data_IF_915211877618
#
_entry.id   IF_915211877618
#
_cell.length_a   1.000
_cell.length_b   1.000
_cell.length_c   1.000
_cell.angle_alpha   90.00
_cell.angle_beta   90.00
_cell.angle_gamma   90.00
#
_symmetry.space_group_name_H-M   'P 1'
#
loop_
_entity.id
_entity.type
_entity.pdbx_description
1 polymer ?
#
# COMPACT_ATOMS: atom_id res chain seq x y z
N UNK A 1 28.24 34.98 55.59
CA UNK A 1 28.74 33.82 54.39
C UNK A 1 29.00 32.50 55.00
N UNK A 2 28.26 31.33 54.90
CA UNK A 2 28.16 30.03 55.62
C UNK A 2 29.58 29.48 55.00
N UNK A 3 30.41 29.14 56.12
CA UNK A 3 31.39 28.38 55.88
C UNK A 3 32.19 26.80 55.14
N UNK A 4 32.22 27.51 53.90
CA UNK A 4 32.46 26.30 53.61
C UNK A 4 33.03 25.24 53.51
N UNK A 5 34.11 25.33 54.86
CA UNK A 5 34.96 24.53 54.88
C UNK A 5 34.84 22.94 55.87
N UNK A 6 33.16 22.83 56.15
CA UNK A 6 32.75 21.90 56.76
C UNK A 6 32.70 20.60 55.76
N UNK A 7 32.96 19.19 56.34
CA UNK A 7 33.16 18.01 55.83
C UNK A 7 32.15 17.69 55.17
N UNK A 8 30.81 18.25 55.58
CA UNK A 8 29.98 18.07 55.05
C UNK A 8 29.46 17.94 53.68
N UNK A 9 29.83 19.25 53.65
CA UNK A 9 29.60 19.94 51.96
C UNK A 9 31.11 18.89 50.99
N UNK A 10 31.94 18.69 51.01
CA UNK A 10 32.64 17.59 50.59
C UNK A 10 31.98 16.61 50.32
N UNK A 11 31.82 15.58 51.15
CA UNK A 11 30.65 14.47 51.32
C UNK A 11 29.35 14.99 50.41
N UNK A 12 28.89 16.15 50.42
CA UNK A 12 27.72 16.23 49.55
C UNK A 12 28.32 16.52 47.64
N UNK A 13 29.04 16.61 47.57
CA UNK A 13 29.90 17.08 46.44
C UNK A 13 29.96 15.62 45.92
N UNK A 14 30.67 14.78 46.61
CA UNK A 14 31.33 13.41 46.48
C UNK A 14 30.10 12.36 46.40
N UNK A 15 28.70 12.76 46.97
CA UNK A 15 27.87 11.88 46.76
C UNK A 15 26.98 10.91 45.35
N UNK A 16 27.52 11.91 44.51
CA UNK A 16 27.09 11.39 42.98
C UNK A 16 25.49 11.80 42.69
N UNK A 17 24.76 12.64 43.49
CA UNK A 17 23.70 13.11 43.72
C UNK A 17 23.78 14.08 42.97
N UNK A 18 22.80 14.54 41.98
CA UNK A 18 22.71 15.78 41.02
C UNK A 18 22.11 17.26 41.87
N UNK A 19 21.36 16.72 42.68
CA UNK A 19 20.28 17.39 43.47
C UNK A 19 21.29 18.22 44.72
N UNK A 20 22.34 17.20 44.81
CA UNK A 20 23.28 17.94 46.48
C UNK A 20 24.27 18.21 45.72
N UNK A 21 24.90 18.07 44.58
CA UNK A 21 26.38 18.42 44.35
C UNK A 21 25.99 20.43 43.95
N UNK A 22 26.51 21.48 44.30
CA UNK A 22 26.72 22.80 44.19
C UNK A 22 27.31 22.84 42.85
N UNK A 23 26.45 23.67 42.48
CA UNK A 23 27.36 24.99 41.07
C UNK A 23 28.40 25.65 41.30
N UNK A 24 29.49 25.84 40.72
CA UNK A 24 29.94 27.03 40.39
C UNK A 24 29.59 28.35 40.08
N UNK A 25 29.81 29.57 40.36
CA UNK A 25 28.73 30.23 40.09
C UNK A 25 29.86 30.61 38.38
N UNK A 26 28.94 30.95 37.32
CA UNK A 26 29.32 31.26 36.15
C UNK A 26 29.84 30.11 35.27
N UNK A 27 29.76 28.27 35.79
CA UNK A 27 30.10 27.19 35.22
C UNK A 27 28.48 26.61 35.27
N UNK A 28 28.87 25.56 33.68
CA UNK A 28 27.82 24.26 34.22
C UNK A 28 27.76 23.61 35.58
N UNK A 29 26.30 23.53 35.87
CA UNK A 29 26.33 21.96 36.62
C UNK A 29 27.31 20.79 36.30
N UNK A 30 28.45 20.33 36.87
CA UNK A 30 29.06 19.31 37.31
C UNK A 30 28.58 17.99 37.05
N UNK A 31 28.78 17.48 35.89
CA UNK A 31 28.39 15.77 35.30
C UNK A 31 28.56 15.28 36.90
N UNK A 32 27.29 14.15 37.37
CA UNK A 32 27.65 13.33 38.33
C UNK A 32 27.93 11.81 37.77
N UNK A 33 27.30 11.80 36.53
CA UNK A 33 27.42 10.70 35.86
C UNK A 33 29.26 10.30 35.44
N UNK A 34 29.66 9.03 35.16
CA UNK A 34 30.37 8.45 34.59
C UNK A 34 30.47 8.65 32.99
N UNK A 35 30.97 9.79 32.22
CA UNK A 35 30.74 10.41 31.22
C UNK A 35 32.12 9.39 30.66
N UNK A 36 32.35 9.06 29.07
CA UNK A 36 33.32 8.34 28.43
C UNK A 36 34.21 10.03 28.22
N UNK A 37 35.40 9.06 28.13
CA UNK A 37 36.80 10.15 28.43
C UNK A 37 36.77 11.15 27.03
N UNK A 38 37.85 12.12 26.87
CA UNK A 38 37.81 12.94 26.17
C UNK A 38 37.47 12.56 24.82
N UNK A 39 38.16 11.18 24.32
CA UNK A 39 38.11 11.24 22.71
C UNK A 39 36.35 10.01 22.22
N UNK A 40 35.97 10.78 23.12
CA UNK A 40 34.22 10.39 22.95
C UNK A 40 33.46 11.22 22.22
N UNK A 41 33.02 11.14 21.15
CA UNK A 41 32.21 12.15 20.11
C UNK A 41 30.50 11.55 20.90
N UNK A 42 29.45 12.62 21.46
CA UNK A 42 28.12 12.42 21.97
C UNK A 42 27.28 12.71 20.51
N UNK A 43 26.19 11.64 20.65
CA UNK A 43 25.33 11.79 19.14
C UNK A 43 25.47 10.95 18.48
N UNK A 44 24.40 10.66 17.47
CA UNK A 44 24.16 9.43 16.49
C UNK A 44 25.01 9.85 15.23
N UNK A 45 25.77 9.19 14.94
CA UNK A 45 26.56 9.32 13.55
C UNK A 45 25.62 8.77 12.44
N UNK A 46 25.45 9.72 11.63
CA UNK A 46 24.47 9.45 10.39
C UNK A 46 25.27 8.05 9.72
N UNK A 47 24.72 7.35 9.77
CA UNK A 47 25.01 6.02 9.05
C UNK A 47 25.37 6.75 7.29
N UNK A 48 26.34 6.23 6.77
CA UNK A 48 26.51 6.29 5.44
C UNK A 48 25.64 5.16 4.80
N UNK A 49 24.88 5.49 4.06
CA UNK A 49 24.25 4.43 3.03
C UNK A 49 25.72 3.47 2.39
N UNK A 50 25.74 1.76 2.90
CA UNK A 50 26.61 0.76 2.27
C UNK A 50 26.43 0.97 0.72
N UNK A 51 25.06 1.50 -0.04
CA UNK A 51 25.02 1.18 -1.36
C UNK A 51 24.79 2.86 -1.82
N UNK A 52 26.07 3.27 -2.38
CA UNK A 52 26.15 4.09 -3.30
C UNK A 52 25.00 4.42 -4.49
N UNK A 53 25.01 5.32 -5.15
CA UNK A 53 23.83 5.92 -5.79
C UNK A 53 23.97 4.72 -7.83
N UNK A 54 25.14 4.84 -7.65
CA UNK A 54 25.17 4.33 -9.43
C UNK A 54 24.94 2.27 -8.73
N UNK A 55 25.06 1.99 -7.73
CA UNK A 55 25.00 0.71 -7.27
C UNK A 55 23.37 0.48 -7.06
N UNK A 56 22.52 1.10 -6.99
CA UNK A 56 21.17 1.08 -6.54
C UNK A 56 20.54 1.35 -8.07
N UNK A 57 21.11 1.80 -8.66
CA UNK A 57 20.78 2.17 -10.39
C UNK A 57 20.94 1.04 -10.69
N UNK A 58 22.24 0.59 -10.97
CA UNK A 58 22.46 -0.30 -11.68
C UNK A 58 21.99 -1.92 -11.19
N UNK A 59 21.88 -1.91 -9.74
CA UNK A 59 21.23 -3.46 -9.44
C UNK A 59 19.48 -3.18 -9.33
N UNK A 60 18.24 -3.60 -9.97
CA UNK A 60 17.34 -3.86 -9.47
C UNK A 60 17.06 -5.12 -9.18
N UNK A 61 16.89 -4.77 -7.76
CA UNK A 61 16.57 -5.82 -7.07
C UNK A 61 14.89 -6.20 -6.87
N UNK A 62 15.11 -7.78 -8.02
CA UNK A 62 13.09 -8.38 -7.74
C UNK A 62 12.83 -8.66 -6.17
N UNK A 63 12.05 -8.01 -5.86
CA UNK A 63 11.43 -9.16 -4.53
C UNK A 63 12.04 -10.53 -4.45
N UNK A 64 12.74 -10.96 -3.62
CA UNK A 64 12.98 -12.13 -2.95
C UNK A 64 11.57 -12.36 -1.87
N UNK A 65 11.24 -13.47 -1.30
CA UNK A 65 10.13 -13.83 -0.78
C UNK A 65 11.12 -14.01 0.60
N UNK A 66 10.36 -13.16 1.70
CA UNK A 66 11.19 -13.34 3.25
C UNK A 66 11.46 -14.80 3.72
N UNK A 67 12.84 -14.94 4.42
CA UNK A 67 13.13 -16.47 4.46
C UNK A 67 11.85 -16.66 5.45
N UNK A 68 11.50 -18.07 5.18
CA UNK A 68 10.60 -18.75 6.21
C UNK A 68 11.31 -18.81 7.53
N UNK A 69 10.20 -17.95 8.77
CA UNK A 69 10.35 -17.87 9.99
C UNK A 69 10.18 -19.21 10.39
N UNK A 70 10.34 -19.97 11.66
CA UNK A 70 9.86 -20.86 11.88
C UNK A 70 8.82 -20.62 12.71
N UNK A 71 7.72 -21.36 12.93
CA UNK A 71 6.69 -21.05 13.70
C UNK A 71 6.80 -21.05 14.92
N UNK A 72 6.05 -20.96 15.47
CA UNK A 72 5.55 -20.94 17.19
C UNK A 72 6.00 -21.60 17.71
N UNK A 73 6.48 -22.02 19.15
CA UNK A 73 6.72 -23.08 19.89
C UNK A 73 4.72 -23.25 20.15
N UNK A 74 4.76 -25.02 20.29
CA UNK A 74 3.78 -25.68 20.81
C UNK A 74 3.39 -25.52 22.18
N UNK A 75 3.34 -24.45 23.22
CA UNK A 75 3.41 -24.50 24.76
C UNK A 75 2.17 -25.55 25.11
N UNK A 76 0.99 -25.78 23.98
CA UNK A 76 0.00 -27.11 24.81
C UNK A 76 0.82 -28.52 24.75
N UNK A 77 1.22 -28.89 23.70
CA UNK A 77 1.91 -30.02 23.54
C UNK A 77 3.52 -29.97 24.80
N UNK A 78 4.10 -28.50 24.88
CA UNK A 78 4.90 -28.64 25.54
C UNK A 78 4.71 -29.21 27.04
N UNK A 79 3.71 -28.46 27.31
CA UNK A 79 3.23 -28.42 28.77
C UNK A 79 2.56 -29.83 29.10
N UNK A 80 1.82 -30.64 27.97
CA UNK A 80 1.33 -32.22 28.20
C UNK A 80 2.58 -33.28 28.66
N UNK A 81 4.11 -32.38 27.75
CA UNK A 81 4.99 -33.26 27.73
C UNK A 81 5.76 -33.21 28.98
N UNK A 82 5.59 -31.32 29.17
CA UNK A 82 6.69 -31.76 30.76
C UNK A 82 5.34 -32.06 31.61
N UNK A 83 4.15 -32.30 32.00
CA UNK A 83 3.12 -33.29 32.68
C UNK A 83 3.55 -34.96 32.87
N UNK A 84 3.65 -35.22 31.53
CA UNK A 84 3.78 -36.95 31.58
C UNK A 84 5.22 -37.26 31.65
N UNK A 85 6.38 -36.39 32.10
CA UNK A 85 7.23 -36.83 32.46
C UNK A 85 7.36 -36.46 34.43
N UNK A 86 6.77 -35.46 34.21
CA UNK A 86 6.61 -35.47 35.89
C UNK A 86 7.04 -34.02 36.64
N UNK A 87 7.34 -33.08 35.56
CA UNK A 87 8.05 -31.49 36.01
C UNK A 87 6.68 -31.01 36.17
N UNK A 88 7.15 -30.85 37.35
CA UNK A 88 5.56 -30.19 38.50
C UNK A 88 6.21 -28.52 38.78
N UNK A 89 7.32 -28.64 38.69
CA UNK A 89 7.78 -27.05 39.09
C UNK A 89 8.27 -26.08 37.59
N UNK A 90 7.41 -25.17 38.22
CA UNK A 90 7.37 -23.76 37.23
C UNK A 90 9.49 -23.53 36.46
N UNK A 91 10.52 -23.65 37.54
CA UNK A 91 11.52 -23.39 36.87
C UNK A 91 12.41 -24.52 36.28
N UNK A 92 11.53 -25.69 36.52
CA UNK A 92 12.17 -27.16 35.73
C UNK A 92 11.42 -26.72 34.06
N UNK A 93 10.24 -26.76 34.54
CA UNK A 93 8.86 -26.50 33.21
C UNK A 93 10.08 -25.16 32.61
N UNK A 94 10.39 -24.24 33.12
CA UNK A 94 11.21 -23.02 32.15
C UNK A 94 12.89 -23.71 31.28
N UNK A 95 13.29 -24.47 32.03
CA UNK A 95 14.37 -25.68 31.81
C UNK A 95 14.06 -26.06 30.40
N UNK A 96 12.77 -27.12 30.60
CA UNK A 96 12.22 -27.98 29.63
C UNK A 96 11.93 -27.72 28.38
N UNK A 97 10.84 -26.12 28.66
CA UNK A 97 10.88 -25.38 27.48
C UNK A 97 11.95 -24.67 26.49
N UNK A 98 13.01 -24.48 27.06
CA UNK A 98 14.33 -24.54 26.21
C UNK A 98 14.74 -25.74 25.63
N UNK A 99 15.27 -26.44 26.14
CA UNK A 99 15.80 -27.42 25.63
C UNK A 99 14.61 -28.63 24.54
N UNK A 100 13.85 -28.57 24.83
CA UNK A 100 13.11 -29.21 23.76
C UNK A 100 11.69 -28.45 23.10
N UNK A 101 12.04 -28.57 21.87
CA UNK A 101 11.79 -27.94 20.64
C UNK A 101 10.61 -28.65 19.99
N UNK A 102 9.05 -28.13 20.31
CA UNK A 102 8.04 -28.36 19.65
C UNK A 102 7.21 -27.26 19.02
N UNK A 103 7.09 -26.99 17.81
CA UNK A 103 6.07 -26.15 17.12
C UNK A 103 4.80 -26.22 16.64
N UNK A 104 3.74 -25.60 16.94
CA UNK A 104 2.62 -25.48 15.62
C UNK A 104 2.88 -25.84 14.53
N UNK A 105 2.30 -27.20 13.87
CA UNK A 105 2.19 -27.56 13.09
C UNK A 105 1.55 -26.31 11.93
N UNK A 106 2.07 -25.83 10.73
CA UNK A 106 1.42 -25.44 9.54
C UNK A 106 -0.33 -26.15 9.59
N UNK A 107 -1.79 -25.62 9.86
CA UNK A 107 -2.36 -26.83 9.61
C UNK A 107 -2.16 -26.41 8.17
N UNK A 108 -1.97 -27.20 7.59
CA UNK A 108 -2.64 -27.92 5.70
C UNK A 108 -3.09 -27.05 5.48
N UNK A 109 -4.08 -26.44 5.95
CA UNK A 109 -5.14 -25.24 5.70
C UNK A 109 -4.42 -24.42 4.60
N UNK A 110 -4.84 -24.54 3.22
CA UNK A 110 -3.98 -23.45 2.37
C UNK A 110 -2.74 -23.99 1.31
N UNK A 111 -2.90 -25.11 0.96
CA UNK A 111 -2.56 -25.47 -0.66
C UNK A 111 -2.88 -24.48 -1.07
N UNK A 112 -1.57 -23.39 -1.52
CA UNK A 112 -1.74 -22.17 -1.82
C UNK A 112 -1.47 -22.45 -3.14
N UNK A 113 -2.57 -22.86 -3.77
CA UNK A 113 -2.96 -23.69 -5.27
C UNK A 113 -2.01 -22.41 -6.05
N UNK A 114 -0.92 -22.63 -6.92
CA UNK A 114 -0.25 -21.92 -7.82
C UNK A 114 -1.44 -21.11 -8.37
N UNK A 115 -1.81 -19.89 -7.88
CA UNK A 115 -2.41 -19.05 -8.74
C UNK A 115 -2.19 -18.69 -10.41
N UNK A 116 -2.10 -19.98 -11.15
CA UNK A 116 -1.79 -19.95 -12.93
C UNK A 116 -2.18 -18.59 -13.19
N UNK A 117 -1.91 -17.43 -14.02
CA UNK A 117 -2.46 -16.43 -14.88
C UNK A 117 -3.18 -17.49 -15.61
N UNK A 118 -4.08 -17.35 -15.99
CA UNK A 118 -4.50 -18.06 -17.67
C UNK A 118 -4.02 -16.95 -18.30
N UNK A 119 -3.33 -17.59 -19.46
CA UNK A 119 -2.30 -17.24 -20.75
C UNK A 119 -3.64 -16.57 -21.87
N UNK A 120 -4.12 -15.37 -20.70
CA UNK A 120 -5.09 -14.18 -21.95
C UNK A 120 -4.25 -13.06 -22.29
N UNK A 121 -4.31 -12.52 -23.24
CA UNK A 121 -3.94 -11.29 -23.67
C UNK A 121 -4.73 -10.57 -23.24
N UNK A 122 -4.45 -9.33 -22.73
CA UNK A 122 -5.15 -7.77 -22.15
C UNK A 122 -5.08 -7.19 -23.14
N UNK A 123 -5.88 -6.53 -23.90
CA UNK A 123 -6.06 -5.27 -24.74
C UNK A 123 -6.90 -5.52 -25.97
N UNK A 124 -6.64 -4.32 -26.96
CA UNK A 124 -7.66 -4.75 -28.40
C UNK A 124 -6.19 -4.45 -29.13
N UNK A 125 -6.11 -5.88 -30.16
CA UNK A 125 -5.35 -6.17 -31.13
C UNK A 125 -5.02 -4.86 -32.00
N UNK A 126 -3.88 -4.19 -32.20
CA UNK A 126 -3.55 -3.25 -33.40
C UNK A 126 -4.29 -3.37 -34.48
N UNK A 127 -5.35 -2.11 -34.82
CA UNK A 127 -5.95 -2.28 -35.93
C UNK A 127 -4.74 -2.57 -37.58
N UNK A 128 -5.31 -3.82 -38.31
CA UNK A 128 -4.54 -3.77 -39.42
C UNK A 128 -3.96 -2.63 -39.93
N UNK A 129 -3.30 -2.01 -40.58
CA UNK A 129 -2.84 -0.99 -41.15
C UNK A 129 -3.73 -1.08 -42.86
N UNK A 130 -4.28 -0.24 -43.35
CA UNK A 130 -4.94 0.13 -44.65
C UNK A 130 -4.17 -0.95 -45.56
N UNK A 131 -4.76 -2.16 -45.75
CA UNK A 131 -4.04 -3.04 -47.02
C UNK A 131 -3.34 -2.03 -48.22
N UNK A 132 -1.82 -1.98 -48.57
CA UNK A 132 -1.62 -1.51 -49.09
C UNK A 132 -1.65 -1.27 -50.60
N UNK A 133 -2.19 -2.26 -51.25
CA UNK A 133 -2.85 -2.65 -52.63
C UNK A 133 -3.77 -1.94 -52.95
N UNK A 134 -4.55 -2.06 -52.03
CA UNK A 134 -5.93 -0.93 -51.91
C UNK A 134 -6.12 0.31 -51.98
N UNK A 135 -4.99 0.67 -51.72
CA UNK A 135 -4.50 2.05 -51.62
C UNK A 135 -3.59 2.66 -52.73
N UNK A 136 -3.23 1.68 -53.53
CA UNK A 136 -2.84 1.54 -54.76
C UNK A 136 -2.82 1.61 -56.24
N UNK A 137 -4.35 0.51 -55.71
CA UNK A 137 -5.61 -0.04 -57.11
C UNK A 137 -6.79 1.40 -56.58
N UNK A 138 -6.16 2.37 -55.73
CA UNK A 138 -7.32 3.27 -55.09
C UNK A 138 -9.32 2.82 -55.22
N UNK A 139 -9.15 1.31 -54.28
CA UNK A 139 -9.87 0.94 -54.35
C UNK A 139 -10.79 1.93 -52.82
N UNK A 140 -10.60 1.88 -52.24
CA UNK A 140 -11.15 3.19 -51.33
C UNK A 140 -11.94 4.03 -51.75
N UNK A 141 -11.35 4.74 -52.74
CA UNK A 141 -11.63 5.96 -53.97
C UNK A 141 -12.83 5.78 -54.52
N UNK A 142 -12.57 4.62 -55.34
CA UNK A 142 -13.79 3.72 -55.99
C UNK A 142 -15.35 3.55 -55.37
N UNK A 143 -14.91 3.08 -54.06
CA UNK A 143 -16.23 2.23 -53.21
C UNK A 143 -16.69 3.64 -52.60
N UNK A 144 -15.83 4.95 -52.31
CA UNK A 144 -16.66 5.96 -51.99
C UNK A 144 -17.62 6.87 -53.06
N UNK A 145 -16.68 6.84 -54.02
CA UNK A 145 -17.67 7.30 -55.13
C UNK A 145 -19.20 6.72 -55.68
N UNK A 146 -18.64 5.08 -55.50
CA UNK A 146 -20.51 4.51 -55.89
C UNK A 146 -21.33 4.61 -54.36
N UNK A 147 -20.14 4.65 -53.59
CA UNK A 147 -21.62 5.01 -51.81
C UNK A 147 -22.22 6.60 -52.28
N UNK A 148 -21.40 7.56 -52.68
CA UNK A 148 -22.05 8.85 -52.99
C UNK A 148 -22.91 8.84 -54.31
N UNK A 149 -23.04 8.05 -55.11
CA UNK A 149 -23.98 8.25 -56.20
C UNK A 149 -24.78 7.42 -55.96
N UNK A 150 -24.69 6.06 -55.38
CA UNK A 150 -25.95 5.34 -54.77
C UNK A 150 -27.15 6.31 -53.77
N UNK A 151 -25.91 7.24 -52.95
CA UNK A 151 -26.82 8.47 -51.51
C UNK A 151 -27.36 9.20 -52.80
N UNK A 152 -26.98 9.71 -53.58
CA UNK A 152 -27.47 10.65 -54.91
C UNK A 152 -28.78 10.11 -55.39
N UNK A 153 -28.60 8.93 -56.14
CA UNK A 153 -29.43 8.33 -56.45
C UNK A 153 -31.00 7.74 -55.33
N UNK A 154 -30.32 7.62 -54.00
CA UNK A 154 -31.63 7.37 -53.18
C UNK A 154 -32.21 8.31 -52.75
N UNK A 155 -31.67 9.93 -53.23
CA UNK A 155 -32.38 11.24 -52.81
C UNK A 155 -32.73 11.49 -53.62
N UNK A 156 -34.46 11.29 -53.81
CA UNK A 156 -35.47 12.30 -54.23
C UNK A 156 -35.83 13.37 -53.95
N UNK A 157 -35.27 15.00 -54.68
CA UNK A 157 -35.34 15.60 -54.06
C UNK A 157 -34.74 16.49 -52.24
N UNK A 158 -33.11 16.33 -53.17
CA UNK A 158 -32.54 17.76 -52.11
C UNK A 158 -32.96 18.90 -52.64
N UNK A 159 -34.09 19.21 -51.78
CA UNK A 159 -34.03 20.74 -51.66
C UNK A 159 -33.22 21.35 -51.16
N UNK A 160 -32.18 22.41 -52.05
CA UNK A 160 -31.01 22.94 -51.48
C UNK A 160 -30.94 23.72 -50.15
N UNK A 161 -30.88 23.29 -49.02
CA UNK A 161 -31.07 24.30 -48.03
C UNK A 161 -30.28 25.73 -48.19
N UNK A 162 -31.12 26.44 -47.67
CA UNK A 162 -31.13 27.49 -47.81
C UNK A 162 -29.51 27.92 -46.51
N UNK A 163 -28.45 28.72 -46.59
CA UNK A 163 -27.69 28.84 -46.09
C UNK A 163 -28.34 29.76 -44.75
N UNK A 164 -29.28 28.82 -43.62
CA UNK A 164 -29.22 29.44 -42.40
C UNK A 164 -27.90 29.46 -41.37
N UNK A 165 -28.00 30.37 -40.79
CA UNK A 165 -27.09 31.52 -40.18
C UNK A 165 -26.32 30.80 -39.55
N UNK A 166 -25.24 30.27 -39.46
CA UNK A 166 -24.45 29.79 -38.27
C UNK A 166 -24.52 30.19 -36.71
N UNK A 167 -25.44 29.55 -36.09
CA UNK A 167 -25.73 29.47 -34.68
C UNK A 167 -24.69 28.73 -34.00
N UNK A 168 -24.18 29.81 -33.02
CA UNK A 168 -22.96 29.57 -32.18
C UNK A 168 -23.27 28.37 -31.64
N UNK A 169 -21.89 27.38 -31.20
CA UNK A 169 -21.61 26.49 -30.10
C UNK A 169 -22.55 26.04 -28.83
N UNK A 170 -24.21 26.28 -29.07
CA UNK A 170 -24.32 25.87 -27.71
C UNK A 170 -25.27 25.15 -27.53
N UNK A 171 -26.28 25.40 -28.71
CA UNK A 171 -27.48 24.79 -28.68
C UNK A 171 -27.67 23.36 -28.73
N UNK A 172 -26.39 22.47 -29.01
CA UNK A 172 -26.45 21.00 -29.66
C UNK A 172 -26.03 19.85 -28.38
N UNK A 173 -26.18 20.94 -27.10
CA UNK A 173 -26.39 19.89 -26.08
C UNK A 173 -27.66 19.41 -25.49
N UNK A 174 -28.48 18.87 -26.69
CA UNK A 174 -29.83 17.84 -25.73
C UNK A 174 -29.49 16.68 -25.75
N UNK A 175 -29.42 15.50 -24.89
CA UNK A 175 -29.33 14.49 -24.92
C UNK A 175 -30.70 14.00 -26.08
N UNK A 176 -30.23 13.44 -27.52
CA UNK A 176 -31.18 12.60 -27.96
C UNK A 176 -31.90 11.55 -26.95
N UNK A 177 -32.95 11.25 -27.49
CA UNK A 177 -33.65 10.12 -26.86
C UNK A 177 -33.14 8.58 -26.81
N UNK A 178 -32.81 8.08 -25.31
CA UNK A 178 -31.65 7.46 -24.78
C UNK A 178 -32.49 6.20 -25.60
N UNK A 179 -31.82 5.32 -26.45
CA UNK A 179 -31.94 4.28 -26.73
C UNK A 179 -32.60 3.68 -25.64
N UNK A 180 -34.16 2.95 -25.50
CA UNK A 180 -34.22 2.01 -24.57
C UNK A 180 -33.94 1.49 -23.66
N UNK A 181 -33.56 2.07 -22.90
CA UNK A 181 -33.23 1.48 -21.28
C UNK A 181 -33.96 0.19 -21.24
N UNK A 182 -33.32 -1.10 -21.60
CA UNK A 182 -33.32 -2.51 -21.07
C UNK A 182 -33.09 -2.00 -19.45
N UNK A 183 -34.71 -2.40 -19.39
CA UNK A 183 -35.00 -2.44 -17.58
C UNK A 183 -33.56 -3.11 -16.86
N UNK A 184 -33.01 -2.62 -16.43
CA UNK A 184 -31.20 -3.32 -15.56
C UNK A 184 -32.18 -3.59 -14.36
N UNK A 185 -31.83 -4.67 -13.80
CA UNK A 185 -32.47 -5.14 -13.01
C UNK A 185 -31.60 -4.63 -12.14
N UNK A 186 -32.43 -3.60 -10.97
CA UNK A 186 -31.21 -2.82 -9.84
C UNK A 186 -30.34 -3.52 -9.18
N UNK A 187 -28.91 -3.01 -9.38
CA UNK A 187 -27.92 -3.77 -8.97
C UNK A 187 -28.43 -3.53 -7.02
N UNK A 188 -28.71 -4.83 -6.75
CA UNK A 188 -29.03 -4.66 -5.29
C UNK A 188 -27.63 -4.68 -4.25
N UNK A 189 -27.62 -3.34 -3.93
CA UNK A 189 -26.33 -2.39 -3.24
C UNK A 189 -25.65 -3.65 -1.89
N UNK A 190 -24.14 -4.34 -2.06
CA UNK A 190 -24.41 -4.60 -0.97
C UNK A 190 -24.50 -3.91 0.52
N UNK A 191 -25.63 -4.69 1.14
CA UNK A 191 -25.69 -4.58 2.42
C UNK A 191 -25.10 -5.59 3.62
N UNK A 192 -24.21 -5.70 4.52
CA UNK A 192 -24.01 -6.32 5.51
C UNK A 192 -25.51 -7.04 5.94
N UNK A 193 -25.52 -8.37 6.38
CA UNK A 193 -26.89 -8.74 6.84
C UNK A 193 -27.60 -8.43 8.16
N UNK A 194 -26.64 -7.54 9.17
CA UNK A 194 -27.03 -6.82 10.10
C UNK A 194 -27.64 -5.24 9.82
N UNK A 195 -27.35 -5.06 8.23
CA UNK A 195 -28.23 -3.37 8.33
C UNK A 195 -29.01 -3.82 6.72
N UNK A 196 -29.47 -4.82 6.46
CA UNK A 196 -30.59 -4.81 4.95
C UNK A 196 -31.90 -4.23 5.57
N UNK A 197 -32.42 -4.80 6.72
CA UNK A 197 -33.38 -3.98 7.69
C UNK A 197 -33.29 -2.17 7.84
N UNK A 198 -32.53 -1.72 7.84
CA UNK A 198 -32.52 -0.42 8.42
C UNK A 198 -32.50 0.62 7.02
N UNK A 199 -33.98 1.86 7.69
CA UNK A 199 -34.06 2.48 6.37
C UNK A 199 -32.98 3.38 6.38
N UNK A 200 -32.49 4.58 5.16
CA UNK A 200 -31.81 5.56 5.28
C UNK A 200 -32.72 6.59 6.19
N UNK A 201 -31.83 7.59 6.91
CA UNK A 201 -32.08 8.59 8.27
C UNK A 201 -32.52 9.65 6.82
N UNK A 202 -32.20 9.87 6.06
CA UNK A 202 -32.03 11.06 4.65
C UNK A 202 -32.65 10.58 3.32
N UNK A 203 -33.45 11.63 3.37
CA UNK A 203 -34.01 11.49 1.76
C UNK A 203 -33.27 12.57 1.02
N UNK A 204 -32.47 11.83 0.42
CA UNK A 204 -31.98 12.62 -0.42
C UNK A 204 -33.09 13.06 -2.27
N UNK A 205 -33.87 13.33 -1.84
CA UNK A 205 -34.85 13.79 -3.38
C UNK A 205 -34.48 15.24 -3.50
N UNK A 206 -33.65 15.64 -4.41
CA UNK A 206 -33.30 16.41 -4.88
C UNK A 206 -34.63 17.35 -5.84
N UNK A 207 -35.21 18.15 -5.56
CA UNK A 207 -36.21 18.78 -5.91
C UNK A 207 -35.93 19.89 -7.02
#
# INVERSE_FOLDING_TARGET
MANQDHNFYAMMQSSGNYLLVKDDVGKAKPSVRNLPGGNFTYGKKAAADSEGAGKVISSWKIHAPSKDLPNDKDFKRLNVMSATKGITKASEQGVFRKNVDVRVGLSNSIHQEEKKIPDIIFGQPNRPSTPINAVIENYYGSVAAEMKNQDYSRSPNIKKKSEESKHEKASNRSPGPANVSQEQPQKKEFKMKKFQNVKSKIDNVRT
#
